data_IF_059924570194
#
_entry.id   IF_059924570194
#
_cell.length_a   1.000
_cell.length_b   1.000
_cell.length_c   1.000
_cell.angle_alpha   90.00
_cell.angle_beta   90.00
_cell.angle_gamma   90.00
#
_symmetry.space_group_name_H-M   'P 1'
#
loop_
_entity.id
_entity.type
_entity.pdbx_description
1 polymer ?
#
# COMPACT_ATOMS: atom_id res chain seq x y z
N UNK A 1 -10.35 -7.25 16.81
CA UNK A 1 -10.78 -6.20 16.38
C UNK A 1 -9.99 -4.99 14.78
N UNK A 2 -10.65 -4.59 13.74
CA UNK A 2 -9.77 -4.28 12.76
C UNK A 2 -9.94 -2.79 12.88
N UNK A 3 -9.05 -1.86 12.68
CA UNK A 3 -9.39 -0.69 12.41
C UNK A 3 -8.74 0.14 10.84
N UNK A 4 -9.21 1.20 10.88
CA UNK A 4 -8.70 1.73 9.77
C UNK A 4 -8.14 3.40 9.95
N UNK A 5 -7.26 3.41 9.26
CA UNK A 5 -6.71 5.44 8.87
C UNK A 5 -6.70 5.43 7.79
N UNK A 6 -6.96 6.69 7.44
CA UNK A 6 -7.26 7.50 6.09
C UNK A 6 -6.33 8.79 6.60
N UNK A 7 -5.42 9.17 5.56
CA UNK A 7 -4.91 10.53 5.59
C UNK A 7 -5.55 11.34 4.69
N UNK A 8 -5.84 12.38 4.82
CA UNK A 8 -6.48 13.78 4.06
C UNK A 8 -5.40 15.14 4.29
N UNK A 9 -5.48 15.32 3.06
CA UNK A 9 -4.69 16.14 2.53
C UNK A 9 -5.02 16.75 0.65
N UNK A 10 -6.35 18.00 0.83
CA UNK A 10 -6.51 18.74 0.23
C UNK A 10 -7.64 17.95 -0.55
N UNK A 11 -8.05 16.85 -0.14
CA UNK A 11 -9.15 15.63 -0.61
C UNK A 11 -10.39 15.96 -0.83
N UNK A 12 -10.46 15.76 -1.94
CA UNK A 12 -11.65 15.46 -2.84
C UNK A 12 -12.49 14.73 -1.89
N UNK A 13 -14.06 16.15 -1.26
CA UNK A 13 -15.21 15.16 -0.47
C UNK A 13 -15.44 14.19 -1.17
N UNK A 14 -15.76 14.25 -2.18
CA UNK A 14 -16.60 12.66 -3.49
C UNK A 14 -15.81 11.66 -3.29
N UNK A 15 -14.20 12.13 -3.29
CA UNK A 15 -13.56 10.58 -3.33
C UNK A 15 -13.58 10.20 -1.61
N UNK A 16 -13.58 10.82 -0.84
CA UNK A 16 -13.19 10.24 0.47
C UNK A 16 -14.70 9.70 1.12
N UNK A 17 -15.73 10.18 0.51
CA UNK A 17 -17.17 9.28 1.09
C UNK A 17 -17.33 8.08 0.30
N UNK A 18 -16.54 7.78 -0.56
CA UNK A 18 -16.59 6.61 -1.57
C UNK A 18 -15.65 5.65 -0.74
N UNK A 19 -14.53 6.24 -0.15
CA UNK A 19 -13.85 4.91 0.65
C UNK A 19 -14.21 4.90 1.88
N UNK A 20 -15.08 5.62 2.78
CA UNK A 20 -15.94 6.00 3.88
C UNK A 20 -17.20 4.78 3.80
N UNK A 21 -17.93 5.23 2.92
CA UNK A 21 -18.84 4.14 2.18
C UNK A 21 -18.00 2.89 1.92
N UNK A 22 -17.12 2.39 1.78
CA UNK A 22 -16.79 0.91 0.99
C UNK A 22 -16.32 0.79 2.66
N UNK A 23 -15.47 1.54 3.89
CA UNK A 23 -15.19 1.43 5.14
C UNK A 23 -16.54 0.71 6.33
N UNK A 24 -17.54 1.86 5.68
CA UNK A 24 -18.93 1.19 6.42
C UNK A 24 -19.15 0.05 5.94
N UNK A 25 -19.34 -0.29 4.98
CA UNK A 25 -19.76 -2.25 4.47
C UNK A 25 -18.74 -3.27 5.01
N UNK A 26 -18.29 -2.76 5.30
CA UNK A 26 -16.51 -3.66 5.84
C UNK A 26 -17.00 -3.86 7.64
N UNK A 27 -16.14 -5.26 8.13
CA UNK A 27 -15.88 -5.07 9.18
C UNK A 27 -14.79 -4.39 10.47
N UNK A 28 -15.20 -3.12 10.41
CA UNK A 28 -14.19 -2.25 10.74
C UNK A 28 -14.80 -1.75 12.14
N UNK A 29 -14.05 -1.63 13.32
CA UNK A 29 -14.88 -1.26 14.25
C UNK A 29 -14.13 -0.02 14.49
N UNK A 30 -13.17 1.16 14.08
CA UNK A 30 -13.01 2.11 14.62
C UNK A 30 -12.39 2.76 13.00
N UNK A 31 -12.38 3.84 12.42
CA UNK A 31 -12.16 5.01 11.45
C UNK A 31 -11.35 5.77 11.75
N UNK A 32 -10.49 6.30 11.68
CA UNK A 32 -9.14 7.23 12.12
C UNK A 32 -8.98 8.33 10.61
N UNK A 33 -9.52 9.10 10.84
CA UNK A 33 -9.25 10.25 10.16
C UNK A 33 -8.05 11.28 9.98
N UNK A 34 -7.02 11.32 9.57
CA UNK A 34 -5.64 11.89 10.17
C UNK A 34 -5.49 13.55 8.66
N UNK A 35 -6.23 14.24 9.64
CA UNK A 35 -6.38 15.36 8.24
C UNK A 35 -4.68 16.23 8.88
N UNK A 36 -3.68 16.31 7.67
CA UNK A 36 -2.77 16.99 7.44
C UNK A 36 -3.16 18.16 6.12
N UNK A 37 -3.89 18.63 6.09
CA UNK A 37 -4.36 19.55 5.25
C UNK A 37 -3.66 20.87 5.63
N UNK A 38 -3.78 21.72 5.44
CA UNK A 38 -3.55 23.82 6.06
C UNK A 38 -4.42 23.42 6.54
N UNK A 39 -5.96 23.76 6.10
CA UNK A 39 -7.31 24.22 6.94
C UNK A 39 -7.25 23.03 7.13
N UNK A 40 -8.30 23.23 8.90
CA UNK A 40 -8.87 22.15 9.18
C UNK A 40 -10.15 21.56 8.56
N UNK A 41 -10.58 20.69 8.30
CA UNK A 41 -11.81 19.81 7.60
C UNK A 41 -12.65 19.70 9.12
N UNK A 42 -14.20 20.49 8.58
CA UNK A 42 -15.31 19.59 9.03
C UNK A 42 -15.44 18.39 9.02
N UNK A 43 -15.25 17.30 10.53
CA UNK A 43 -15.65 16.28 10.20
C UNK A 43 -17.39 15.38 10.24
N UNK A 44 -17.39 16.31 10.49
CA UNK A 44 -19.37 16.05 10.32
C UNK A 44 -20.00 16.07 9.43
N UNK A 45 -19.23 17.27 8.19
CA UNK A 45 -19.69 17.47 6.64
C UNK A 45 -19.24 15.72 6.18
N UNK A 46 -17.87 15.87 6.88
CA UNK A 46 -17.43 14.50 5.90
C UNK A 46 -18.34 13.27 6.59
N UNK A 47 -18.39 13.31 6.80
CA UNK A 47 -19.54 11.58 7.24
C UNK A 47 -20.66 11.56 7.24
N UNK A 48 -21.27 13.11 6.75
CA UNK A 48 -23.02 13.28 6.91
C UNK A 48 -23.48 12.20 6.27
N UNK A 49 -24.69 11.57 6.60
CA UNK A 49 -25.40 10.59 6.31
C UNK A 49 -25.16 9.47 5.68
N UNK A 50 -23.61 8.90 6.17
CA UNK A 50 -23.02 7.91 5.95
C UNK A 50 -23.29 7.00 7.21
N UNK A 51 -23.50 5.73 6.79
CA UNK A 51 -23.29 4.60 8.38
C UNK A 51 -21.52 4.53 8.04
N UNK A 52 -21.38 4.28 9.14
CA UNK A 52 -19.90 4.47 9.90
C UNK A 52 -19.91 4.05 11.28
N UNK A 53 -19.05 2.73 10.98
CA UNK A 53 -18.62 3.02 13.14
C UNK A 53 -17.91 3.84 13.50
N UNK A 54 -17.14 4.08 14.69
CA UNK A 54 -16.91 5.32 15.29
C UNK A 54 -15.80 5.94 14.41
N UNK A 55 -15.62 6.57 14.20
CA UNK A 55 -15.05 7.78 13.57
C UNK A 55 -14.52 9.09 14.68
N UNK A 56 -12.84 8.98 14.34
CA UNK A 56 -11.89 9.68 15.18
C UNK A 56 -11.21 10.54 14.10
N UNK A 57 -12.16 12.20 14.09
CA UNK A 57 -10.76 12.96 13.46
C UNK A 57 -9.82 13.88 13.83
N UNK A 58 -8.91 13.68 13.29
CA UNK A 58 -7.61 14.45 14.40
C UNK A 58 -6.55 15.08 13.42
N UNK A 59 -6.65 16.48 13.51
CA UNK A 59 -5.96 17.44 12.58
C UNK A 59 -4.66 17.75 12.84
N UNK A 60 -3.75 17.03 12.42
CA UNK A 60 -1.97 17.54 12.55
C UNK A 60 -1.20 18.15 11.57
N UNK A 61 -0.04 18.52 11.81
CA UNK A 61 0.73 19.05 11.08
C UNK A 61 1.11 18.20 9.88
N UNK A 62 1.40 18.53 8.70
CA UNK A 62 1.58 17.65 7.74
C UNK A 62 3.45 17.45 7.71
N UNK A 63 3.41 16.27 8.16
CA UNK A 63 4.73 15.42 8.30
C UNK A 63 4.71 14.39 7.49
N UNK A 64 4.28 14.37 6.46
CA UNK A 64 4.45 13.09 5.17
C UNK A 64 3.03 12.44 5.95
N UNK A 65 2.84 11.30 5.18
CA UNK A 65 2.04 10.08 4.88
C UNK A 65 2.53 9.22 5.74
N UNK A 66 3.33 8.70 6.34
CA UNK A 66 3.75 7.77 7.12
C UNK A 66 4.12 8.61 8.62
N UNK A 67 3.93 9.84 8.81
CA UNK A 67 4.05 10.27 9.76
C UNK A 67 2.66 10.78 10.33
N UNK A 68 1.67 10.92 9.77
CA UNK A 68 -0.13 10.59 9.68
C UNK A 68 -0.38 9.57 10.10
N UNK A 69 -0.22 8.51 9.22
CA UNK A 69 -0.79 7.17 9.51
C UNK A 69 -0.11 6.63 10.89
N UNK A 70 1.04 6.78 11.18
CA UNK A 70 1.63 6.58 12.89
C UNK A 70 0.71 7.13 13.76
N UNK A 71 0.40 8.28 13.48
CA UNK A 71 -0.45 8.71 14.87
C UNK A 71 -1.98 7.48 15.15
N UNK A 72 -2.84 7.51 14.12
CA UNK A 72 -3.57 6.21 13.74
C UNK A 72 -3.19 4.74 14.53
N UNK A 73 -2.08 4.73 13.23
CA UNK A 73 -1.45 3.48 14.57
C UNK A 73 -1.26 3.24 16.36
N UNK A 74 -0.66 4.17 16.54
CA UNK A 74 -0.45 4.48 18.25
C UNK A 74 -1.59 4.36 18.62
N UNK A 75 -2.30 4.97 18.15
CA UNK A 75 -3.99 4.60 19.15
C UNK A 75 -4.61 3.23 18.98
N UNK A 76 -4.58 2.71 17.68
CA UNK A 76 -4.77 1.43 17.38
C UNK A 76 -4.34 0.39 18.24
N UNK A 77 -2.94 0.62 18.38
CA UNK A 77 -2.42 0.20 19.26
C UNK A 77 -2.75 -0.02 20.68
N UNK A 78 -2.88 1.27 21.25
CA UNK A 78 -3.17 1.33 22.27
C UNK A 78 -4.70 1.47 22.60
N UNK A 79 -5.68 0.54 21.68
CA UNK A 79 -6.98 0.56 21.83
C UNK A 79 -6.81 -1.40 21.80
N UNK A 80 -5.84 -1.85 21.32
CA UNK A 80 -5.59 -3.42 21.32
C UNK A 80 -6.63 -3.54 20.10
N UNK A 81 -5.84 -3.15 18.99
CA UNK A 81 -6.54 -3.23 18.03
C UNK A 81 -5.87 -4.74 17.34
N UNK A 82 -6.16 -5.67 16.91
CA UNK A 82 -5.62 -6.95 16.04
C UNK A 82 -4.64 -6.49 14.79
N UNK A 83 -5.73 -5.80 13.87
CA UNK A 83 -4.98 -5.55 12.44
C UNK A 83 -5.52 -3.92 12.40
N UNK A 84 -4.42 -3.48 11.58
CA UNK A 84 -4.73 -2.30 11.09
C UNK A 84 -4.84 -1.83 9.94
N UNK A 85 -5.65 -1.23 9.31
CA UNK A 85 -5.50 -1.12 7.54
C UNK A 85 -5.33 0.72 7.15
N UNK A 86 -4.25 0.65 6.40
CA UNK A 86 -3.31 1.87 6.06
C UNK A 86 -4.27 1.97 4.92
N UNK A 87 -4.92 2.95 4.29
CA UNK A 87 -5.82 3.26 3.03
C UNK A 87 -5.63 4.62 2.59
N UNK A 88 -5.83 4.67 1.46
CA UNK A 88 -5.43 6.22 0.43
C UNK A 88 -7.24 6.69 0.36
N UNK A 89 -7.38 7.53 0.61
CA UNK A 89 -8.97 8.10 0.57
C UNK A 89 -9.34 8.15 -1.04
N UNK A 90 -8.71 7.93 -1.97
CA UNK A 90 -9.10 7.21 -3.31
C UNK A 90 -9.04 5.94 -3.58
N UNK A 91 -9.40 4.92 -2.48
CA UNK A 91 -9.59 3.54 -2.82
C UNK A 91 -10.72 3.29 -2.44
N UNK A 92 -12.04 2.50 -2.90
CA UNK A 92 -13.60 2.13 -3.09
C UNK A 92 -13.60 0.73 -3.53
N UNK A 93 -14.41 0.28 -2.90
CA UNK A 93 -14.82 -1.19 -2.75
C UNK A 93 -16.15 -1.35 -2.37
N UNK A 94 -17.18 -2.70 -3.15
CA UNK A 94 -18.52 -2.82 -2.77
C UNK A 94 -18.56 -3.96 -1.94
N UNK A 95 -19.17 -4.27 -0.88
CA UNK A 95 -19.22 -4.86 0.34
C UNK A 95 -18.43 -5.01 1.03
N UNK A 96 -18.20 -6.73 1.90
CA UNK A 96 -17.20 -6.59 2.68
C UNK A 96 -15.44 -7.14 2.19
N UNK A 97 -14.95 -5.81 2.08
CA UNK A 97 -13.16 -6.79 1.81
C UNK A 97 -12.52 -7.07 2.67
N UNK A 98 -12.50 -6.83 4.03
CA UNK A 98 -11.66 -6.74 5.33
C UNK A 98 -12.20 -8.36 5.82
N UNK A 99 -13.21 -8.78 5.95
CA UNK A 99 -13.05 -10.00 6.55
C UNK A 99 -12.42 -11.02 5.95
N UNK A 100 -12.49 -11.55 4.46
CA UNK A 100 -11.67 -11.95 3.97
C UNK A 100 -9.94 -12.12 4.47
N UNK A 101 -9.91 -11.20 4.22
CA UNK A 101 -8.47 -10.73 4.43
C UNK A 101 -7.82 -11.13 5.94
N UNK A 102 -8.49 -10.59 6.48
CA UNK A 102 -8.47 -10.97 8.49
C UNK A 102 -8.58 -12.55 8.25
N UNK A 103 -9.25 -13.65 8.42
CA UNK A 103 -9.46 -14.79 7.81
C UNK A 103 -8.93 -14.92 7.53
N UNK A 104 -7.76 -14.97 6.43
CA UNK A 104 -6.23 -15.76 5.98
C UNK A 104 -5.64 -15.07 7.10
N UNK A 105 -5.38 -13.63 7.00
CA UNK A 105 -4.25 -13.17 8.09
C UNK A 105 -4.13 -14.60 9.81
N UNK A 106 -5.70 -14.42 10.38
CA UNK A 106 -5.75 -15.39 11.50
C UNK A 106 -5.20 -16.78 11.24
N UNK A 107 -5.95 -17.66 9.68
CA UNK A 107 -5.34 -19.02 9.67
C UNK A 107 -3.65 -18.85 9.18
N UNK A 108 -3.07 -17.94 8.69
CA UNK A 108 -1.57 -17.98 8.88
C UNK A 108 -0.58 -16.87 9.48
N UNK A 109 -0.46 -17.33 10.78
CA UNK A 109 0.51 -16.24 11.75
C UNK A 109 1.29 -15.69 11.71
N UNK A 110 2.41 -16.73 10.42
CA UNK A 110 3.56 -16.09 9.76
C UNK A 110 3.30 -15.05 8.93
N UNK A 111 2.23 -14.09 8.71
CA UNK A 111 2.32 -13.59 7.81
C UNK A 111 1.45 -11.94 8.43
N UNK A 112 2.29 -11.12 8.16
CA UNK A 112 1.75 -9.90 9.00
C UNK A 112 1.74 -8.24 8.13
N UNK A 113 1.74 -8.40 6.65
CA UNK A 113 0.77 -7.61 6.32
C UNK A 113 0.43 -8.51 4.81
N UNK A 114 -0.40 -8.13 4.23
CA UNK A 114 -1.61 -8.12 3.44
C UNK A 114 -2.07 -6.95 2.40
N UNK A 115 -2.04 -7.06 0.92
CA UNK A 115 -2.68 -6.07 0.08
C UNK A 115 -3.45 -6.87 -0.98
N UNK A 116 -5.01 -6.30 -1.32
CA UNK A 116 -5.48 -7.15 -2.19
C UNK A 116 -5.42 -6.56 -3.58
N UNK A 117 -6.07 -7.40 -4.50
CA UNK A 117 -5.73 -6.68 -6.09
C UNK A 117 -7.01 -5.54 -6.17
N UNK A 118 -5.42 -4.55 -7.29
CA UNK A 118 -6.57 -3.13 -7.08
C UNK A 118 -6.62 -3.17 -8.11
N UNK A 119 -7.46 -2.28 -9.27
CA UNK A 119 -7.73 -2.11 -10.46
C UNK A 119 -7.81 -0.71 -10.66
N UNK A 120 -8.03 -0.23 -11.74
CA UNK A 120 -8.14 1.20 -11.68
C UNK A 120 -9.58 1.60 -12.87
N UNK A 121 -10.49 2.65 -12.69
CA UNK A 121 -11.89 2.37 -13.39
C UNK A 121 -12.16 2.27 -13.97
N UNK A 122 -10.81 2.05 -15.41
CA UNK A 122 -11.41 1.35 -16.46
C UNK A 122 -11.06 -0.17 -16.31
N UNK A 123 -11.37 -1.07 -15.12
CA UNK A 123 -11.09 -2.60 -14.70
C UNK A 123 -9.20 -2.95 -15.13
N UNK A 124 -8.34 -1.85 -15.84
CA UNK A 124 -7.14 -2.44 -15.84
C UNK A 124 -6.41 -2.76 -14.53
N UNK A 125 -5.47 -3.64 -14.06
CA UNK A 125 -4.79 -3.85 -12.87
C UNK A 125 -3.66 -2.88 -13.15
N UNK A 126 -3.92 -2.80 -11.23
CA UNK A 126 -2.88 -1.54 -11.26
C UNK A 126 -1.55 -2.48 -10.30
N UNK A 127 -0.15 -2.77 -10.87
CA UNK A 127 0.53 -3.10 -10.22
C UNK A 127 1.20 -2.42 -8.79
N UNK A 128 0.42 -3.65 -7.82
CA UNK A 128 0.52 -2.73 -6.68
C UNK A 128 1.49 -3.97 -5.29
N UNK A 129 2.16 -5.00 -6.17
CA UNK A 129 3.07 -6.01 -5.86
C UNK A 129 4.07 -5.63 -6.44
N UNK A 130 5.44 -5.41 -6.01
CA UNK A 130 6.76 -5.36 -7.19
C UNK A 130 8.16 -5.69 -6.51
N UNK A 131 9.03 -5.79 -6.88
CA UNK A 131 10.35 -6.47 -6.73
C UNK A 131 10.67 -4.90 -5.20
N UNK A 132 11.53 -5.53 -4.73
CA UNK A 132 12.54 -4.15 -4.16
C UNK A 132 13.43 -3.50 -4.88
N UNK A 133 13.19 -1.89 -4.99
CA UNK A 133 13.43 -1.39 -6.12
C UNK A 133 14.97 -1.56 -5.95
N UNK A 134 15.76 -1.40 -6.97
CA UNK A 134 17.24 -0.76 -7.54
C UNK A 134 17.53 1.10 -7.66
N UNK A 135 18.00 1.60 -7.34
CA UNK A 135 18.33 3.38 -8.19
C UNK A 135 17.87 3.07 -9.11
N UNK A 136 18.19 2.35 -10.49
CA UNK A 136 17.48 2.66 -11.66
C UNK A 136 16.00 2.36 -11.87
N UNK A 137 15.56 1.26 -11.20
CA UNK A 137 13.79 1.11 -11.37
C UNK A 137 13.12 2.41 -10.66
N UNK A 138 13.82 3.49 -9.64
CA UNK A 138 12.97 4.24 -9.29
C UNK A 138 13.64 5.98 -9.32
N UNK A 139 14.92 6.04 -9.96
CA UNK A 139 15.55 7.62 -10.47
C UNK A 139 15.50 7.75 -11.93
N UNK A 140 16.93 6.13 -12.04
CA UNK A 140 17.17 6.65 -13.36
C UNK A 140 16.51 5.79 -14.43
N UNK A 141 15.02 5.47 -14.34
CA UNK A 141 14.25 5.21 -15.61
C UNK A 141 13.36 6.47 -15.53
N UNK A 142 13.39 7.59 -15.14
CA UNK A 142 12.46 8.83 -15.44
C UNK A 142 13.21 9.10 -16.37
N UNK A 143 14.78 9.27 -16.60
CA UNK A 143 15.38 10.13 -17.02
C UNK A 143 15.83 9.21 -18.97
N UNK A 144 15.33 7.89 -18.49
CA UNK A 144 15.32 7.29 -19.75
C UNK A 144 14.21 6.80 -20.86
N UNK A 145 14.47 7.21 -22.52
CA UNK A 145 13.22 6.87 -22.87
C UNK A 145 12.40 5.47 -22.65
N UNK A 146 11.01 5.08 -22.50
CA UNK A 146 10.34 3.92 -22.55
C UNK A 146 10.53 2.65 -23.13
N UNK A 147 11.23 2.54 -23.91
CA UNK A 147 11.75 1.63 -25.06
C UNK A 147 12.76 1.07 -24.86
N UNK A 148 13.88 1.88 -23.37
CA UNK A 148 14.60 1.27 -23.18
C UNK A 148 14.68 0.78 -21.83
N UNK A 149 13.59 1.00 -21.01
CA UNK A 149 13.05 0.76 -19.28
C UNK A 149 12.14 -0.10 -19.31
N UNK A 150 11.61 -0.67 -20.65
CA UNK A 150 10.13 -1.35 -20.48
C UNK A 150 10.06 -2.88 -20.19
N UNK A 151 11.53 -3.41 -20.77
CA UNK A 151 11.63 -4.59 -20.14
C UNK A 151 12.02 -4.82 -18.81
N UNK A 152 12.40 -4.04 -18.58
CA UNK A 152 13.13 -3.70 -17.06
C UNK A 152 11.72 -3.45 -16.10
N UNK A 153 11.11 -2.42 -16.44
CA UNK A 153 9.99 -2.04 -15.58
C UNK A 153 9.10 -3.06 -15.33
N UNK A 154 8.42 -4.07 -16.75
CA UNK A 154 8.07 -5.21 -16.62
C UNK A 154 8.31 -6.19 -15.68
N UNK A 155 9.57 -6.31 -15.98
CA UNK A 155 10.07 -7.31 -14.55
C UNK A 155 9.53 -6.67 -12.98
N UNK A 156 10.16 -5.58 -12.88
CA UNK A 156 10.05 -4.66 -11.67
C UNK A 156 8.86 -4.86 -11.22
N UNK A 157 7.65 -4.70 -12.05
CA UNK A 157 6.38 -4.72 -12.17
C UNK A 157 5.29 -6.08 -11.40
N UNK A 158 6.37 -7.31 -11.71
CA UNK A 158 6.11 -8.57 -11.68
C UNK A 158 4.87 -8.68 -12.61
N UNK A 159 4.86 -8.61 -13.89
CA UNK A 159 3.64 -8.05 -14.76
C UNK A 159 3.49 -9.24 -15.07
N UNK A 160 4.57 -10.52 -15.19
CA UNK A 160 3.96 -11.99 -15.67
C UNK A 160 3.49 -12.81 -14.53
N UNK A 161 3.48 -12.18 -13.24
CA UNK A 161 2.75 -13.30 -11.68
C UNK A 161 1.36 -13.17 -12.34
N UNK A 162 0.61 -14.67 -11.86
CA UNK A 162 -0.63 -14.32 -12.24
C UNK A 162 -1.28 -13.66 -10.42
N UNK A 163 -1.70 -12.49 -10.88
CA UNK A 163 -2.47 -11.44 -10.21
C UNK A 163 -3.93 -12.13 -9.93
N UNK A 164 -3.87 -13.09 -10.00
CA UNK A 164 -5.55 -14.01 -9.52
C UNK A 164 -4.89 -14.94 -8.53
N UNK A 165 -3.96 -15.08 -8.15
CA UNK A 165 -3.40 -16.23 -7.20
C UNK A 165 -2.41 -15.48 -6.00
N UNK A 166 -3.03 -15.96 -4.92
CA UNK A 166 -2.07 -15.20 -3.98
C UNK A 166 -0.50 -15.66 -4.05
N UNK A 167 0.27 -14.93 -3.72
CA UNK A 167 1.97 -15.23 -3.50
C UNK A 167 2.17 -14.27 -2.64
N UNK A 168 3.54 -14.67 -1.87
CA UNK A 168 4.36 -14.18 -0.97
C UNK A 168 5.05 -12.26 -1.65
N UNK A 169 4.70 -11.58 -1.28
CA UNK A 169 5.59 -10.44 -1.62
C UNK A 169 6.50 -9.51 -0.91
N UNK A 170 7.39 -8.47 -1.54
CA UNK A 170 8.37 -7.81 -0.31
C UNK A 170 8.26 -6.65 -0.80
N UNK A 171 7.43 -5.98 -1.41
CA UNK A 171 6.77 -4.12 -1.76
C UNK A 171 5.42 -4.64 -1.57
N UNK A 172 4.99 -4.00 -1.31
CA UNK A 172 2.77 -3.51 -1.36
C UNK A 172 3.13 -2.21 -1.72
N UNK A 173 2.25 -1.92 -2.21
CA UNK A 173 2.19 -0.27 -2.67
C UNK A 173 1.34 0.43 -1.38
N UNK A 174 1.80 1.19 -1.01
CA UNK A 174 0.62 2.25 0.46
C UNK A 174 -0.96 2.41 0.24
N UNK A 175 -1.27 2.21 -1.27
CA UNK A 175 -2.53 2.66 -1.19
C UNK A 175 -4.15 1.47 -0.26
N UNK A 176 -3.31 0.37 -0.25
CA UNK A 176 -4.11 -0.17 0.40
C UNK A 176 -3.17 -1.34 1.50
N UNK A 177 -2.95 -1.38 2.86
CA UNK A 177 -2.14 -1.92 3.71
C UNK A 177 -2.50 -2.75 4.88
N UNK A 178 -3.01 -4.16 5.05
CA UNK A 178 -3.63 -4.54 6.32
C UNK A 178 -2.58 -5.27 6.88
N UNK A 179 -2.32 -4.79 8.36
CA UNK A 179 -1.33 -5.23 8.94
C UNK A 179 -1.94 -5.82 10.02
N UNK A 180 -0.84 -6.62 10.47
CA UNK A 180 -0.90 -7.13 11.80
C UNK A 180 -0.39 -6.56 12.87
N UNK A 181 -1.18 -5.86 14.15
CA UNK A 181 -0.49 -4.11 14.88
C UNK A 181 0.67 -5.23 15.74
N UNK A 182 0.64 -6.54 15.97
CA UNK A 182 1.68 -7.13 16.94
C UNK A 182 3.05 -7.32 15.74
N UNK A 183 2.77 -7.25 14.68
CA UNK A 183 4.20 -7.21 13.82
C UNK A 183 4.64 -6.07 13.45
N UNK A 184 3.67 -4.63 13.96
CA UNK A 184 4.13 -3.24 13.42
C UNK A 184 5.05 -2.81 14.93
N UNK A 185 4.38 -3.51 16.18
CA UNK A 185 5.60 -3.39 17.23
C UNK A 185 6.69 -4.08 17.45
N UNK A 186 7.03 -5.12 16.57
CA UNK A 186 8.06 -5.89 16.60
C UNK A 186 9.51 -5.20 15.96
N UNK A 187 8.97 -4.76 13.97
CA UNK A 187 9.51 -3.92 12.82
C UNK A 187 9.43 -2.82 12.96
N UNK A 188 8.45 -2.01 13.98
CA UNK A 188 8.47 -0.73 14.02
C UNK A 188 7.32 0.06 12.88
N UNK A 189 6.52 1.28 13.36
CA UNK A 189 6.01 2.14 12.52
C UNK A 189 6.44 2.77 11.14
N UNK A 190 5.80 3.27 10.58
CA UNK A 190 6.51 3.98 9.61
C UNK A 190 7.73 4.87 9.78
N UNK A 191 8.88 4.99 9.24
CA UNK A 191 9.99 5.95 9.34
C UNK A 191 9.58 7.42 8.60
N UNK A 192 9.29 7.96 10.04
CA UNK A 192 9.06 9.79 9.73
C UNK A 192 10.27 10.77 8.76
N UNK A 193 11.16 9.92 8.55
CA UNK A 193 11.88 10.38 8.31
C UNK A 193 11.97 11.02 6.61
N UNK A 194 10.90 9.84 6.03
CA UNK A 194 10.29 9.64 4.50
C UNK A 194 8.79 10.99 4.39
N UNK A 195 8.72 11.26 4.03
CA UNK A 195 7.54 12.68 3.78
C UNK A 195 6.88 12.11 2.80
N UNK A 196 6.82 11.20 1.73
CA UNK A 196 6.75 10.68 0.92
C UNK A 196 7.38 9.77 -0.20
N UNK A 197 6.48 8.40 -0.37
CA UNK A 197 7.40 7.56 -1.37
C UNK A 197 7.77 6.30 -1.06
N UNK A 198 8.83 6.61 -0.42
CA UNK A 198 9.75 5.32 -0.11
C UNK A 198 9.31 4.41 1.38
N UNK A 199 8.36 5.55 1.93
CA UNK A 199 7.72 4.92 3.82
C UNK A 199 7.16 3.66 2.96
N UNK A 200 6.10 3.09 2.01
CA UNK A 200 5.80 1.85 2.06
C UNK A 200 6.59 1.08 1.41
N UNK A 201 7.70 1.25 0.94
CA UNK A 201 8.56 0.36 0.64
C UNK A 201 9.65 -0.13 1.58
N UNK A 202 9.91 0.88 2.26
CA UNK A 202 10.30 0.61 4.07
C UNK A 202 9.98 0.28 5.13
N UNK A 203 9.11 0.04 4.91
CA UNK A 203 8.08 -0.83 5.91
C UNK A 203 7.66 -2.43 5.46
N UNK A 204 6.99 -2.71 4.09
CA UNK A 204 7.31 -3.75 3.85
C UNK A 204 8.80 -4.44 3.71
N UNK A 205 9.74 -3.41 3.31
CA UNK A 205 10.53 -4.26 3.60
C UNK A 205 11.57 -5.31 5.07
N UNK A 206 10.74 -3.80 6.21
CA UNK A 206 11.10 -4.80 7.52
C UNK A 206 10.24 -5.29 7.85
N UNK A 207 9.30 -5.56 7.21
CA UNK A 207 8.14 -6.92 7.31
C UNK A 207 8.67 -8.17 6.78
N UNK A 208 9.56 -7.87 5.73
CA UNK A 208 9.30 -9.33 4.93
C UNK A 208 10.92 -9.29 5.94
N UNK A 209 11.46 -8.75 6.46
CA UNK A 209 12.51 -9.37 7.34
C UNK A 209 12.54 -10.34 8.32
N UNK A 210 11.12 -10.21 9.01
CA UNK A 210 10.84 -10.68 10.40
C UNK A 210 9.80 -11.96 10.01
N UNK A 211 8.74 -11.52 8.96
CA UNK A 211 7.29 -11.92 8.44
C UNK A 211 7.37 -12.06 6.85
N UNK A 212 5.86 -12.95 7.08
CA UNK A 212 5.28 -12.51 5.60
C UNK A 212 4.70 -11.40 5.03
N UNK A 213 5.03 -10.96 4.13
CA UNK A 213 3.79 -9.81 3.06
C UNK A 213 2.96 -10.69 2.25
N UNK A 214 1.66 -10.63 2.20
CA UNK A 214 1.31 -11.40 0.92
C UNK A 214 0.50 -10.37 0.29
N UNK A 215 0.61 -10.50 -1.60
CA UNK A 215 0.16 -10.25 -2.73
C UNK A 215 -1.49 -11.17 -2.57
N UNK A 216 -2.43 -10.87 -1.96
CA UNK A 216 -3.55 -11.51 -1.42
C UNK A 216 -5.21 -11.02 -2.67
N UNK A 217 -5.37 -12.15 -3.65
CA UNK A 217 -6.49 -11.17 -4.56
C UNK A 217 -7.86 -12.00 -4.25
N UNK A 218 -8.10 -12.38 -3.00
CA UNK A 218 -9.17 -12.82 -2.44
C UNK A 218 -10.31 -11.53 -2.60
N UNK A 219 -10.20 -10.52 -2.45
CA UNK A 219 -10.70 -9.49 -2.87
C UNK A 219 -10.45 -8.32 -3.67
N UNK A 220 -11.44 -7.86 -4.64
CA UNK A 220 -10.39 -6.69 -5.90
C UNK A 220 -11.03 -5.11 -5.14
N UNK A 221 -10.35 -4.33 -5.27
CA UNK A 221 -10.81 -2.90 -5.17
C UNK A 221 -10.47 -1.83 -6.02
N UNK A 222 -10.49 -1.03 -6.06
CA UNK A 222 -10.40 0.32 -7.17
C UNK A 222 -10.17 1.31 -6.40
N UNK A 223 -8.94 1.19 -7.51
CA UNK A 223 -8.07 2.99 -7.34
C UNK A 223 -8.25 3.75 -7.53
N UNK A 224 -9.07 5.12 -7.62
CA UNK A 224 -9.11 6.28 -8.47
C UNK A 224 -7.84 7.14 -8.79
N UNK A 225 -6.83 6.84 -8.75
CA UNK A 225 -5.32 7.58 -8.94
C UNK A 225 -5.65 8.71 -9.42
N UNK A 226 -6.02 9.88 -8.71
CA UNK A 226 -5.55 10.99 -9.50
C UNK A 226 -3.87 11.09 -10.01
N UNK A 227 -3.57 11.42 -11.30
CA UNK A 227 -2.79 11.40 -11.94
C UNK A 227 -2.14 13.07 -11.08
N UNK A 228 -2.55 13.51 -10.04
CA UNK A 228 -2.15 15.14 -9.80
C UNK A 228 -1.09 14.95 -9.33
N UNK A 229 -0.42 13.96 -9.03
CA UNK A 229 0.74 14.13 -8.02
C UNK A 229 2.19 14.11 -9.32
N UNK A 230 1.95 13.64 -10.87
CA UNK A 230 3.34 13.35 -11.51
C UNK A 230 3.83 14.66 -11.94
N UNK A 231 3.24 16.15 -12.27
CA UNK A 231 3.38 17.13 -12.49
C UNK A 231 3.95 18.47 -11.71
N UNK A 232 4.12 18.68 -10.50
CA UNK A 232 4.99 19.27 -9.36
C UNK A 232 6.55 19.10 -9.57
N UNK A 233 7.42 20.09 -10.32
CA UNK A 233 8.99 19.74 -9.58
C UNK A 233 9.23 19.39 -8.26
N UNK A 234 8.73 20.36 -7.54
CA UNK A 234 8.59 19.99 -6.04
C UNK A 234 8.54 18.38 -5.36
N UNK A 235 7.34 18.02 -6.05
CA UNK A 235 7.25 16.58 -6.08
C UNK A 235 8.44 15.48 -6.48
N UNK A 236 8.71 15.93 -7.03
CA UNK A 236 10.00 15.12 -8.02
C UNK A 236 11.24 15.18 -7.06
N UNK A 237 11.67 16.64 -6.61
CA UNK A 237 12.18 16.53 -5.06
C UNK A 237 12.37 15.74 -4.35
N UNK A 238 11.15 16.23 -3.65
CA UNK A 238 10.98 15.01 -2.54
C UNK A 238 11.26 13.14 -2.64
N UNK A 239 10.71 13.32 -3.96
CA UNK A 239 10.80 11.64 -4.41
C UNK A 239 12.12 11.41 -4.46
N UNK A 240 12.90 12.24 -5.27
CA UNK A 240 14.39 11.54 -5.41
C UNK A 240 15.17 12.01 -3.98
N UNK A 241 15.06 13.24 -3.25
CA UNK A 241 15.60 13.23 -1.81
C UNK A 241 14.93 11.64 -0.60
N UNK A 242 13.81 11.48 -1.02
CA UNK A 242 13.70 10.45 -0.14
C UNK A 242 13.99 9.12 -0.58
N UNK A 243 14.26 8.76 -1.84
CA UNK A 243 14.75 7.98 -2.50
C UNK A 243 16.74 7.84 -2.10
N UNK A 244 17.23 8.88 -2.18
CA UNK A 244 18.35 9.19 -1.42
C UNK A 244 18.47 8.54 -0.22
N UNK A 245 17.54 9.20 0.41
CA UNK A 245 17.44 8.80 2.18
C UNK A 245 17.49 7.29 2.22
N UNK A 246 16.62 6.17 1.53
CA UNK A 246 16.04 4.87 1.43
C UNK A 246 17.30 4.16 0.44
N UNK A 247 17.77 4.45 -0.02
CA UNK A 247 19.50 3.76 -0.82
C UNK A 247 20.51 4.19 0.33
N UNK A 248 20.66 4.95 0.95
CA UNK A 248 21.65 5.41 2.30
C UNK A 248 21.19 4.79 3.47
N UNK A 249 19.90 4.47 4.11
CA UNK A 249 19.32 3.14 4.74
C UNK A 249 19.42 1.83 4.66
N UNK A 250 19.42 1.61 3.23
CA UNK A 250 19.40 0.21 2.71
C UNK A 250 20.68 -0.91 2.16
N UNK A 251 21.62 0.24 1.44
CA UNK A 251 22.44 0.35 0.57
C UNK A 251 21.87 0.44 -1.20
N UNK A 252 22.65 1.11 -1.60
CA UNK A 252 22.75 1.29 -3.38
C UNK A 252 23.03 0.25 -3.65
N UNK A 253 23.64 0.11 -4.31
CA UNK A 253 24.21 -1.06 -5.07
C UNK A 253 24.08 -2.56 -4.48
N UNK A 254 24.91 -2.62 -3.27
CA UNK A 254 25.51 -3.61 -3.00
C UNK A 254 24.33 -4.08 -1.55
N UNK A 255 23.44 -4.53 -2.06
CA UNK A 255 21.83 -5.07 -0.77
C UNK A 255 21.83 -6.40 -1.07
N UNK A 256 22.76 -7.51 -0.39
CA UNK A 256 22.08 -8.98 0.07
C UNK A 256 20.77 -9.24 -0.13
N UNK A 257 19.82 -8.79 0.78
CA UNK A 257 18.68 -8.70 0.93
C UNK A 257 18.06 -8.79 0.38
N UNK A 258 17.66 -7.15 -0.81
CA UNK A 258 17.49 -7.24 -1.80
C UNK A 258 17.55 -7.97 -2.81
N UNK A 259 18.30 -8.59 -2.68
CA UNK A 259 19.07 -9.62 -3.88
C UNK A 259 18.75 -10.80 -3.71
N UNK A 260 18.87 -11.05 -2.33
CA UNK A 260 17.57 -12.76 -2.02
C UNK A 260 16.43 -12.74 -2.27
N UNK A 261 15.43 -11.97 -1.57
CA UNK A 261 14.37 -11.44 -1.86
C UNK A 261 13.78 -11.38 -2.98
N UNK A 262 14.51 -10.32 -3.84
CA UNK A 262 13.63 -10.40 -5.61
C UNK A 262 14.33 -12.01 -6.10
N UNK A 263 15.01 -12.58 -6.22
CA UNK A 263 15.24 -13.74 -6.89
C UNK A 263 14.58 -14.95 -6.36
N UNK A 264 14.08 -15.11 -4.89
CA UNK A 264 13.09 -15.97 -4.25
C UNK A 264 11.87 -16.01 -4.88
N UNK A 265 11.50 -13.88 -4.90
CA UNK A 265 10.15 -14.01 -5.44
C UNK A 265 9.62 -14.16 -6.90
N UNK A 266 11.00 -13.66 -7.85
CA UNK A 266 10.76 -14.60 -8.75
C UNK A 266 11.10 -15.41 -9.49
N UNK A 267 11.28 -16.50 -8.59
CA UNK A 267 11.50 -17.94 -8.72
C UNK A 267 10.03 -18.71 -8.04
N UNK A 268 9.18 -17.93 -7.30
CA UNK A 268 8.24 -18.93 -6.40
C UNK A 268 6.93 -18.10 -6.91
N UNK A 269 6.84 -17.10 -7.86
CA UNK A 269 5.72 -16.16 -7.96
C UNK A 269 4.99 -17.16 -9.10
N UNK A 270 3.65 -17.03 -8.95
CA UNK A 270 2.21 -17.82 -9.88
C UNK A 270 2.66 -17.28 -11.23
N UNK A 271 2.88 -18.46 -12.02
CA UNK A 271 2.47 -17.55 -13.59
C UNK A 271 1.66 -17.67 -14.40
N UNK A 272 0.75 -17.26 -15.11
CA UNK A 272 -0.47 -17.90 -15.66
C UNK A 272 -0.60 -19.58 -16.51
N UNK A 273 -1.32 -19.90 -16.23
CA UNK A 273 -0.93 -21.23 -17.30
C UNK A 273 -1.47 -20.99 -18.46
N UNK A 274 -0.19 -21.35 -19.25
CA UNK A 274 -0.23 -21.17 -20.83
C UNK A 274 -1.53 -22.21 -21.15
N UNK A 275 -1.88 -21.36 -22.24
CA UNK A 275 -2.93 -22.32 -23.57
C UNK A 275 -2.51 -23.30 -23.50
N UNK A 276 -2.62 -24.45 -23.47
CA UNK A 276 -2.19 -25.62 -24.17
C UNK A 276 -2.18 -25.45 -25.40
N UNK A 277 -0.83 -25.48 -26.28
CA UNK A 277 -0.81 -24.96 -27.62
C UNK A 277 -1.75 -26.10 -28.58
N UNK A 278 -2.31 -26.04 -29.46
CA UNK A 278 -3.48 -26.99 -30.12
C UNK A 278 -2.56 -27.74 -30.41
N UNK A 279 -3.26 -29.13 -30.48
CA UNK A 279 -2.49 -30.42 -30.64
C UNK A 279 -2.08 -30.13 -32.04
N UNK A 280 -0.88 -30.19 -32.45
CA UNK A 280 -0.67 -30.76 -33.97
C UNK A 280 -1.32 -31.69 -34.48
N UNK A 281 -2.75 -31.92 -34.97
CA UNK A 281 -3.43 -32.66 -35.11
C UNK A 281 -2.61 -33.67 -36.81
#
# INVERSE_FOLDING_TARGET
>A
MTTASIVLHKTDPAMLRRALTSLGASDIARIYLIDNSPEENDPDVLTEGLNLPPVEYIHVENRGFGAAHNVAIRLAMAQGATYHLVLNPDVEWDGDAISPLTDYLDSHSEVALVGPRIKYPDGTLQYTCRLLPTPFDVIIKRFLPEKWTRRRMHRYLLADADHYAPFECQYLQGSFLLFRVDALRDVGLFDERFFMYPEDIDISRRMGQRFKSVYLPLVTVTHRHAAASRSSGRMLRIHIYNMILYFNKWGWWFDPFRRKANRQLLKNMPRPEQPEAPGRG
#
